data_IF_939246175024
#
_entry.id   IF_939246175024
#
_cell.length_a   1.000
_cell.length_b   1.000
_cell.length_c   1.000
_cell.angle_alpha   90.00
_cell.angle_beta   90.00
_cell.angle_gamma   90.00
#
_symmetry.space_group_name_H-M   'P 1'
#
loop_
_entity.id
_entity.type
_entity.pdbx_description
1 polymer ?
#
# COMPACT_ATOMS: atom_id res chain seq x y z
N UNK A 1 26.90 -5.36 -2.02
CA UNK A 1 25.76 -4.30 -2.23
C UNK A 1 25.66 -3.30 -1.47
N UNK A 2 24.86 -2.92 -0.30
CA UNK A 2 24.88 -1.58 0.36
C UNK A 2 26.00 -1.56 1.29
N UNK A 3 26.48 -1.96 1.49
CA UNK A 3 27.89 -2.11 2.13
C UNK A 3 29.34 -1.17 1.44
N UNK A 4 29.03 -1.99 0.18
CA UNK A 4 29.88 -1.25 -0.67
C UNK A 4 29.18 0.11 -1.85
N UNK A 5 28.50 0.58 -1.22
CA UNK A 5 27.67 1.78 -1.42
C UNK A 5 27.11 1.46 -2.78
N UNK A 6 26.99 0.65 -3.52
CA UNK A 6 26.67 0.02 -4.68
C UNK A 6 24.51 0.22 -5.36
N UNK A 7 24.35 1.75 -4.66
CA UNK A 7 23.02 1.88 -4.30
C UNK A 7 22.06 1.62 -5.58
N UNK A 8 23.24 1.89 -7.35
CA UNK A 8 22.80 1.95 -7.84
C UNK A 8 22.42 0.59 -9.19
N UNK A 9 22.51 -0.22 -8.42
CA UNK A 9 22.84 -1.70 -8.94
C UNK A 9 21.23 -2.28 -9.13
N UNK A 10 20.79 -2.83 -10.10
CA UNK A 10 19.66 -3.34 -10.77
C UNK A 10 18.52 -4.07 -10.02
N UNK A 11 19.26 -4.65 -8.79
CA UNK A 11 18.55 -5.36 -7.55
C UNK A 11 17.42 -4.34 -7.13
N UNK A 12 17.97 -2.72 -6.88
CA UNK A 12 17.61 -1.50 -6.47
C UNK A 12 16.39 -0.94 -7.32
N UNK A 13 16.07 -1.49 -8.61
CA UNK A 13 15.58 -0.62 -9.30
C UNK A 13 13.98 -0.65 -9.02
N UNK A 14 13.56 -1.42 -8.65
CA UNK A 14 12.21 -1.29 -7.77
C UNK A 14 11.95 -0.25 -6.96
N UNK A 15 13.01 -0.43 -5.65
CA UNK A 15 13.01 0.92 -4.61
C UNK A 15 13.37 2.00 -4.99
N UNK A 16 14.57 2.38 -6.18
CA UNK A 16 14.03 3.99 -6.88
C UNK A 16 12.57 3.93 -7.40
N UNK A 17 12.18 3.12 -8.55
CA UNK A 17 10.51 3.52 -8.86
C UNK A 17 9.71 3.79 -7.46
N UNK A 18 9.66 3.05 -7.07
CA UNK A 18 8.90 3.49 -5.64
C UNK A 18 8.87 4.38 -4.67
N UNK A 19 10.62 4.98 -4.71
CA UNK A 19 10.78 6.07 -3.79
C UNK A 19 10.80 7.48 -4.47
N UNK A 20 10.78 7.08 -6.07
CA UNK A 20 10.80 8.27 -7.18
C UNK A 20 9.21 8.61 -7.63
N UNK A 21 8.27 7.41 -6.89
CA UNK A 21 6.56 8.21 -7.83
C UNK A 21 5.79 9.34 -6.38
N UNK A 22 5.14 9.88 -6.87
CA UNK A 22 4.38 10.46 -6.54
C UNK A 22 3.30 10.12 -5.77
N UNK A 23 2.21 9.42 -6.78
CA UNK A 23 1.37 8.34 -6.49
C UNK A 23 1.31 6.90 -6.47
N UNK A 24 1.71 6.07 -5.52
CA UNK A 24 1.70 4.79 -5.75
C UNK A 24 0.29 3.61 -5.40
N UNK A 25 -0.32 3.47 -6.41
CA UNK A 25 -1.54 2.63 -5.85
C UNK A 25 -0.84 1.14 -5.68
N UNK A 26 -1.27 0.41 -5.05
CA UNK A 26 -1.52 -1.33 -4.42
C UNK A 26 -2.57 -1.51 -4.43
N UNK A 27 -2.64 -2.75 -5.15
CA UNK A 27 -4.34 -3.67 -5.69
C UNK A 27 -3.71 -4.70 -4.96
N UNK A 28 -4.55 -5.66 -4.15
CA UNK A 28 -4.45 -6.91 -3.86
C UNK A 28 -5.60 -7.69 -3.20
N UNK A 29 -5.89 -8.58 -3.26
CA UNK A 29 -7.56 -8.91 -2.24
C UNK A 29 -6.74 -9.57 -1.24
N UNK A 30 -7.89 -9.97 -0.03
CA UNK A 30 -7.94 -9.95 1.30
C UNK A 30 -7.76 -11.12 1.77
N UNK A 31 -5.91 -11.99 1.88
CA UNK A 31 -6.14 -13.38 1.83
C UNK A 31 -5.17 -12.92 3.61
N UNK A 32 -5.52 -14.72 4.34
CA UNK A 32 -4.75 -14.77 5.82
C UNK A 32 -4.79 -13.59 6.49
N UNK A 33 -6.10 -12.78 6.77
CA UNK A 33 -5.87 -11.41 7.80
C UNK A 33 -5.33 -10.26 7.37
N UNK A 34 -4.71 -10.64 5.52
CA UNK A 34 -3.52 -9.80 4.97
C UNK A 34 -3.65 -9.47 3.79
N UNK A 35 -2.60 -9.49 3.14
CA UNK A 35 -2.24 -9.28 1.98
C UNK A 35 -1.27 -10.77 0.96
N UNK A 36 -1.76 -10.78 -0.17
CA UNK A 36 -0.59 -12.01 -0.39
C UNK A 36 0.91 -11.92 -0.49
N UNK A 37 1.22 -13.55 0.02
CA UNK A 37 2.98 -12.90 0.21
C UNK A 37 3.70 -12.67 -1.13
N UNK A 38 3.17 -12.58 -2.10
CA UNK A 38 4.37 -11.76 -3.07
C UNK A 38 4.08 -10.58 -3.30
N UNK A 39 2.88 -9.78 -2.32
CA UNK A 39 3.25 -8.46 -2.35
C UNK A 39 4.25 -7.99 -0.81
N UNK A 40 4.30 -8.92 -0.42
CA UNK A 40 5.51 -9.03 0.98
C UNK A 40 6.61 -9.33 0.62
N UNK A 41 6.89 -9.51 -0.48
CA UNK A 41 8.20 -10.24 -1.24
C UNK A 41 8.71 -8.40 -1.95
N UNK A 42 7.37 -8.04 -2.59
CA UNK A 42 8.00 -6.37 -3.27
C UNK A 42 8.37 -5.56 -2.18
N UNK A 43 7.19 -5.95 -0.97
CA UNK A 43 7.65 -4.34 -0.35
C UNK A 43 8.90 -4.80 0.63
N UNK A 44 9.32 -6.07 0.78
CA UNK A 44 11.07 -6.21 0.89
C UNK A 44 11.88 -5.93 -0.29
N UNK A 45 11.56 -6.05 -1.46
CA UNK A 45 12.14 -5.56 -2.69
C UNK A 45 12.31 -4.25 -2.50
N UNK A 46 11.28 -3.39 -2.01
CA UNK A 46 11.35 -1.91 -2.31
C UNK A 46 12.25 -1.22 -0.57
N UNK A 47 12.18 -2.11 0.37
CA UNK A 47 12.51 -1.28 1.77
C UNK A 47 14.33 -1.48 1.65
N UNK A 48 14.86 -0.53 1.56
CA UNK A 48 15.86 -0.72 1.09
C UNK A 48 16.70 1.25 2.24
N UNK A 49 17.61 0.80 2.34
CA UNK A 49 18.20 1.78 3.48
C UNK A 49 19.18 2.35 2.55
N UNK A 50 19.05 3.93 2.45
CA UNK A 50 19.56 4.91 2.13
C UNK A 50 18.46 4.93 0.61
N UNK A 51 17.60 4.47 0.23
CA UNK A 51 16.97 4.75 -1.00
C UNK A 51 15.82 5.28 -0.83
N UNK A 52 14.80 3.84 -0.01
CA UNK A 52 13.59 4.36 0.62
C UNK A 52 12.85 5.33 2.08
N UNK A 53 14.19 4.58 2.75
CA UNK A 53 14.06 5.06 4.30
C UNK A 53 15.71 5.17 4.73
N UNK A 54 16.22 5.68 5.70
CA UNK A 54 17.45 5.39 6.09
C UNK A 54 16.92 5.40 7.70
N UNK A 55 17.86 4.73 8.48
CA UNK A 55 18.36 4.38 10.17
C UNK A 55 19.49 5.16 11.02
N UNK A 56 19.38 5.61 11.54
CA UNK A 56 20.12 6.37 12.74
C UNK A 56 19.66 6.31 14.24
N UNK A 57 20.43 6.86 14.78
CA UNK A 57 20.21 6.48 16.46
C UNK A 57 18.65 7.36 16.82
N UNK A 58 18.46 7.45 16.32
CA UNK A 58 16.72 8.10 16.73
C UNK A 58 15.88 7.31 15.74
N UNK A 59 15.97 6.83 15.25
CA UNK A 59 15.00 5.73 14.70
C UNK A 59 15.26 5.95 12.98
N UNK A 60 14.19 5.08 12.48
CA UNK A 60 14.19 5.07 11.39
C UNK A 60 13.36 5.96 10.48
N UNK A 61 13.87 7.00 9.37
CA UNK A 61 13.10 7.94 8.70
C UNK A 61 12.93 7.60 6.97
N UNK A 62 11.30 8.13 6.97
CA UNK A 62 11.51 8.04 5.63
C UNK A 62 11.99 9.09 4.22
N UNK A 63 12.41 8.10 3.48
CA UNK A 63 12.63 9.30 2.04
C UNK A 63 11.99 9.21 0.82
N UNK A 64 10.98 8.41 0.90
CA UNK A 64 10.42 8.81 -0.73
C UNK A 64 9.14 9.80 -1.29
N UNK A 65 9.44 9.98 -1.72
CA UNK A 65 8.92 11.84 -2.72
C UNK A 65 7.15 11.29 -2.48
N UNK A 66 6.62 10.26 -2.27
CA UNK A 66 5.67 9.64 -3.01
C UNK A 66 4.52 10.72 -1.66
N UNK A 67 3.47 11.14 -2.36
CA UNK A 67 2.60 12.36 -1.48
C UNK A 67 0.91 11.24 -1.53
N UNK A 68 1.41 10.16 -2.12
CA UNK A 68 -0.11 9.23 -1.73
C UNK A 68 0.16 8.06 -2.02
N UNK A 69 0.00 6.85 -1.34
CA UNK A 69 0.15 5.89 -1.10
C UNK A 69 -1.89 5.59 -1.24
N UNK A 70 -2.14 4.82 -2.47
CA UNK A 70 -3.63 4.04 -2.34
C UNK A 70 -3.57 2.59 -2.08
N UNK A 71 -4.21 2.20 -1.65
CA UNK A 71 -3.95 0.48 -1.10
C UNK A 71 -5.66 0.34 -1.67
N UNK A 72 -5.88 -0.62 -2.84
CA UNK A 72 -7.33 -1.21 -3.01
C UNK A 72 -7.63 -2.38 -3.22
N UNK A 73 -8.46 -3.05 -1.48
CA UNK A 73 -8.55 -4.41 -1.54
C UNK A 73 -10.04 -5.09 -1.64
N UNK A 74 -10.16 -6.02 -1.51
CA UNK A 74 -11.42 -6.84 -1.59
C UNK A 74 -11.64 -8.36 -0.64
N UNK A 75 -12.66 -8.15 0.18
CA UNK A 75 -12.58 -9.17 1.17
C UNK A 75 -13.91 -9.73 1.14
N UNK A 76 -13.60 -11.15 1.19
CA UNK A 76 -14.63 -12.64 1.32
C UNK A 76 -15.21 -12.01 2.53
N UNK A 77 -15.49 -11.43 3.88
CA UNK A 77 -15.87 -11.55 4.87
C UNK A 77 -16.27 -9.79 5.43
N UNK A 78 -16.49 -9.40 6.72
CA UNK A 78 -16.69 -8.08 7.25
C UNK A 78 -15.38 -8.33 8.08
N UNK A 79 -14.53 -7.01 7.88
CA UNK A 79 -13.51 -7.14 8.58
C UNK A 79 -12.76 -5.42 8.84
N UNK A 80 -13.84 -4.76 8.05
CA UNK A 80 -13.86 -2.85 8.60
C UNK A 80 -13.72 -2.89 10.24
N UNK A 81 -13.09 -1.93 10.55
CA UNK A 81 -12.32 -1.32 12.21
C UNK A 81 -12.97 -3.22 13.40
N UNK A 82 -12.05 -4.25 12.50
CA UNK A 82 -11.44 -5.25 13.25
C UNK A 82 -10.65 -5.78 13.81
N UNK A 83 -9.82 -5.80 15.03
CA UNK A 83 -8.46 -5.80 15.01
C UNK A 83 -7.72 -7.48 14.41
N UNK A 84 -8.37 -7.94 12.80
CA UNK A 84 -8.69 -9.22 12.03
C UNK A 84 -7.74 -8.40 10.67
N UNK A 85 -8.42 -6.89 10.48
CA UNK A 85 -7.45 -6.43 9.39
C UNK A 85 -6.39 -6.02 9.46
N UNK A 86 -5.25 -6.34 9.16
CA UNK A 86 -4.09 -6.66 9.42
C UNK A 86 -3.40 -6.07 7.57
N UNK A 87 -4.31 -6.03 6.86
CA UNK A 87 -3.61 -5.72 5.37
C UNK A 87 -3.79 -4.38 5.21
N UNK A 88 -4.71 -3.18 5.31
CA UNK A 88 -5.04 -1.81 5.08
C UNK A 88 -4.06 -1.57 6.31
N UNK A 89 -3.96 -1.77 7.38
CA UNK A 89 -2.88 -1.62 8.98
C UNK A 89 -1.67 -1.39 8.32
N UNK A 90 -0.88 -2.67 7.75
CA UNK A 90 0.04 -2.80 7.25
C UNK A 90 0.76 -1.82 6.18
N UNK A 91 -0.27 -1.66 5.54
CA UNK A 91 0.28 -0.21 4.11
C UNK A 91 0.06 0.58 5.27
N UNK A 92 -0.86 0.94 6.03
CA UNK A 92 -0.26 2.41 6.45
C UNK A 92 0.30 2.54 7.35
N UNK A 93 0.60 1.75 8.25
CA UNK A 93 2.59 1.44 8.99
C UNK A 93 3.57 1.64 7.81
N UNK A 94 3.43 1.23 6.62
CA UNK A 94 4.62 1.61 5.48
C UNK A 94 4.47 2.51 5.29
N UNK A 95 3.29 3.09 4.69
CA UNK A 95 3.11 4.61 4.15
C UNK A 95 3.97 5.15 4.97
N UNK A 96 3.88 4.94 6.22
CA UNK A 96 4.22 6.37 7.55
C UNK A 96 5.61 6.05 7.53
N UNK A 97 6.47 4.86 7.21
CA UNK A 97 7.67 4.46 7.56
C UNK A 97 8.46 4.92 5.88
N UNK A 98 8.01 5.14 5.39
CA UNK A 98 8.67 4.79 3.86
C UNK A 98 8.53 6.92 4.22
N UNK A 99 7.63 7.34 4.91
CA UNK A 99 7.47 8.85 4.84
C UNK A 99 6.87 9.17 3.93
N UNK A 100 5.70 8.55 3.47
CA UNK A 100 4.42 9.01 2.59
C UNK A 100 3.69 10.04 3.19
N UNK A 101 3.08 11.04 2.27
CA UNK A 101 2.55 12.19 3.44
C UNK A 101 0.85 11.62 3.04
N UNK A 102 0.22 10.91 2.26
CA UNK A 102 -1.06 10.67 2.46
C UNK A 102 -1.64 8.51 2.41
N UNK A 103 -2.29 8.73 2.85
CA UNK A 103 -2.94 6.95 2.77
C UNK A 103 -4.28 6.66 2.54
N UNK A 104 -4.73 6.33 1.94
CA UNK A 104 -6.04 5.83 1.62
C UNK A 104 -6.07 4.15 0.96
N UNK A 105 -7.31 3.47 1.68
CA UNK A 105 -7.77 2.63 1.79
C UNK A 105 -9.18 2.72 0.84
N UNK A 106 -9.26 1.68 -0.16
CA UNK A 106 -10.59 1.48 -0.96
C UNK A 106 -10.88 0.13 -0.76
N UNK A 107 -12.16 -0.14 -0.06
CA UNK A 107 -12.44 -1.53 -0.60
C UNK A 107 -13.94 -2.10 -0.20
N UNK A 108 -14.19 -3.34 -1.06
CA UNK A 108 -15.48 -4.10 -0.82
C UNK A 108 -14.98 -5.03 -0.09
N UNK A 109 -16.24 -5.39 0.69
CA UNK A 109 -16.31 -7.03 1.84
C UNK A 109 -17.44 -7.37 2.29
N UNK A 110 -17.87 -8.01 2.18
CA UNK A 110 -18.79 -9.37 2.25
C UNK A 110 -18.72 -9.96 0.70
N UNK A 111 -18.22 -10.17 0.15
CA UNK A 111 -18.45 -10.64 -1.03
C UNK A 111 -18.69 -11.89 -1.45
N UNK A 112 -18.08 -12.55 -0.21
CA UNK A 112 -18.18 -14.52 -0.04
C UNK A 112 -19.36 -14.57 0.98
N UNK A 113 -20.41 -13.57 1.30
CA UNK A 113 -21.20 -13.96 2.55
C UNK A 113 -22.89 -14.03 1.31
N UNK A 114 -23.08 -15.30 1.84
CA UNK A 114 -24.16 -15.51 1.43
C UNK A 114 -25.56 -14.49 1.50
N UNK A 115 -26.34 -14.20 -0.20
CA UNK A 115 -27.34 -13.29 0.64
C UNK A 115 -27.04 -11.44 -0.41
N UNK A 116 -25.69 -11.34 0.03
CA UNK A 116 -25.52 -10.24 -0.55
C UNK A 116 -24.75 -10.01 -1.93
N UNK A 117 -25.16 -9.09 -2.89
CA UNK A 117 -24.83 -9.03 -3.97
C UNK A 117 -23.85 -8.21 -4.32
N UNK A 118 -23.07 -9.15 -5.03
CA UNK A 118 -21.47 -8.62 -5.35
C UNK A 118 -21.09 -7.59 -6.47
N UNK A 119 -22.49 -7.29 -6.83
CA UNK A 119 -21.94 -6.37 -8.47
C UNK A 119 -22.58 -5.07 -7.67
N UNK A 120 -23.37 -4.64 -6.82
CA UNK A 120 -23.55 -3.71 -6.02
C UNK A 120 -22.52 -3.29 -5.39
N UNK A 121 -22.07 -3.77 -4.43
CA UNK A 121 -20.76 -4.16 -3.05
C UNK A 121 -19.69 -3.75 -4.44
N UNK A 122 -19.25 -4.13 -5.37
CA UNK A 122 -18.16 -3.34 -6.44
C UNK A 122 -18.49 -2.18 -6.71
N UNK A 123 -19.90 -1.98 -7.43
CA UNK A 123 -20.57 -0.55 -7.81
C UNK A 123 -20.07 0.39 -7.54
N UNK A 124 -20.53 0.30 -5.44
CA UNK A 124 -20.65 1.15 -4.79
C UNK A 124 -18.75 1.67 -4.41
N UNK A 125 -17.84 0.55 -4.45
CA UNK A 125 -16.71 0.99 -4.50
C UNK A 125 -16.15 1.94 -5.96
N UNK A 126 -16.89 1.53 -6.94
CA UNK A 126 -16.05 2.14 -8.19
C UNK A 126 -16.73 3.81 -8.23
N UNK A 127 -18.16 3.82 -7.78
CA UNK A 127 -18.61 4.96 -7.62
C UNK A 127 -17.37 6.06 -6.55
N UNK A 128 -17.08 5.30 -5.16
CA UNK A 128 -16.25 5.97 -4.71
C UNK A 128 -14.62 6.28 -4.99
N UNK A 129 -14.43 5.46 -5.51
CA UNK A 129 -12.85 5.54 -6.54
C UNK A 129 -13.29 6.58 -7.62
N UNK A 130 -14.17 6.62 -8.88
CA UNK A 130 -14.58 7.54 -8.96
C UNK A 130 -14.76 8.79 -8.75
N UNK A 131 -15.27 9.41 -7.36
CA UNK A 131 -15.83 10.51 -6.90
C UNK A 131 -14.53 10.68 -6.34
N UNK A 132 -13.80 10.58 -5.79
CA UNK A 132 -12.13 10.67 -5.53
C UNK A 132 -11.33 10.85 -6.51
N UNK A 133 -11.39 10.16 -7.80
CA UNK A 133 -10.34 10.24 -8.50
C UNK A 133 -10.71 12.04 -9.34
N UNK A 134 -12.07 12.30 -9.37
CA UNK A 134 -12.77 13.39 -9.59
C UNK A 134 -12.19 14.97 -8.79
N UNK A 135 -12.49 14.52 -7.88
CA UNK A 135 -12.00 15.72 -6.92
C UNK A 135 -9.78 16.26 -7.16
N UNK A 136 -9.34 15.21 -7.38
CA UNK A 136 -7.96 15.18 -8.13
C UNK A 136 -7.25 14.59 -6.80
N UNK A 137 -6.54 13.40 -7.74
CA UNK A 137 -5.11 13.17 -7.06
C UNK A 137 -3.57 14.30 -7.11
N UNK A 138 -3.95 14.43 -5.54
CA UNK A 138 -2.89 15.25 -4.95
C UNK A 138 -2.26 16.10 -5.93
N UNK A 139 -2.54 17.18 -6.18
CA UNK A 139 -1.84 17.79 -7.35
C UNK A 139 -0.25 18.06 -7.35
#
# INVERSE_FOLDING_TARGET
LLSEGQRKHRRFDYAHQFAQSDVIVIAAPFWDLGFPALLKTYIENISVDGITFYADIEGCHGMSRGRQLIFLTTRGGYYENTPLEMGSLYMEALSVFFGIDEYMCFFAEGLDIEGNDQEILMQNLFDEIDKFAADGLCP
#
